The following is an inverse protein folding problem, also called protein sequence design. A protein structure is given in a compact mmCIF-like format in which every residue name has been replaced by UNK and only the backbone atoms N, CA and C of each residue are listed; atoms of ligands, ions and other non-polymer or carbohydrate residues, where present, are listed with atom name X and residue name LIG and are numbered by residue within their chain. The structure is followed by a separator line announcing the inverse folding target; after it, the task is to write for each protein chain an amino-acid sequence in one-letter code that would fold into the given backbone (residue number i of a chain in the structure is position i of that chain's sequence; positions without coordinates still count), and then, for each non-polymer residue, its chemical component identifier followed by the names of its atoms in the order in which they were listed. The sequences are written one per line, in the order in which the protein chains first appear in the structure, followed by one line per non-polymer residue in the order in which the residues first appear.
data_IF_050809219044
#
_entry.id   IF_050809219044
#
_cell.length_a   1.000
_cell.length_b   1.000
_cell.length_c   1.000
_cell.angle_alpha   90.00
_cell.angle_beta   90.00
_cell.angle_gamma   90.00
#
_symmetry.space_group_name_H-M   'P 1'
#
loop_
_entity.id
_entity.type
_entity.pdbx_description
1 polymer ?
#
# COMPACT_ATOMS: atom_id res chain seq x y z
N UNK A 1 -15.92 16.20 -25.43
CA UNK A 1 -15.37 15.01 -26.20
C UNK A 1 -14.05 14.62 -26.09
N UNK A 2 -13.68 13.74 -25.55
CA UNK A 2 -12.51 13.20 -25.42
C UNK A 2 -11.80 13.10 -26.54
N UNK A 3 -10.59 13.15 -27.06
CA UNK A 3 -9.66 13.10 -28.23
C UNK A 3 -9.30 12.29 -28.02
N UNK A 4 -9.58 11.53 -29.23
CA UNK A 4 -9.20 9.45 -29.01
C UNK A 4 -7.46 9.37 -28.72
N UNK A 5 -6.84 10.51 -28.64
CA UNK A 5 -5.18 10.43 -28.02
C UNK A 5 -4.78 11.19 -26.90
N UNK A 6 -6.15 11.69 -25.80
CA UNK A 6 -6.27 12.42 -25.03
C UNK A 6 -4.99 13.86 -24.79
N UNK A 7 -4.89 14.25 -26.29
CA UNK A 7 -3.82 15.30 -27.01
C UNK A 7 -4.38 16.72 -26.06
N UNK A 8 -5.73 16.97 -26.11
CA UNK A 8 -6.60 18.18 -25.52
C UNK A 8 -7.42 17.89 -24.37
N UNK A 9 -6.96 16.76 -23.67
CA UNK A 9 -7.58 16.21 -22.97
C UNK A 9 -7.64 17.09 -21.34
N UNK A 10 -6.54 17.93 -21.38
CA UNK A 10 -6.45 18.81 -20.61
C UNK A 10 -7.37 20.47 -20.54
N UNK A 11 -7.61 20.68 -21.69
CA UNK A 11 -8.68 21.65 -22.19
C UNK A 11 -9.70 21.36 -20.94
N UNK A 12 -10.07 20.24 -20.67
CA UNK A 12 -11.65 19.53 -20.56
C UNK A 12 -11.82 18.81 -18.75
N UNK A 13 -10.43 19.42 -18.48
CA UNK A 13 -10.23 19.40 -16.78
C UNK A 13 -10.68 20.00 -15.54
N UNK A 14 -11.13 19.25 -14.66
CA UNK A 14 -11.83 19.91 -13.68
C UNK A 14 -10.53 20.19 -12.80
N UNK A 15 -11.23 21.39 -12.25
CA UNK A 15 -10.51 22.29 -10.92
C UNK A 15 -10.31 21.36 -9.92
N UNK A 16 -8.91 21.12 -9.57
CA UNK A 16 -9.21 20.54 -8.20
C UNK A 16 -9.66 21.21 -7.01
N UNK A 17 -9.38 22.20 -6.89
CA UNK A 17 -10.77 23.02 -6.05
C UNK A 17 -11.91 22.19 -5.80
N UNK A 18 -12.53 22.03 -6.70
CA UNK A 18 -13.92 21.22 -6.80
C UNK A 18 -13.65 19.65 -6.30
N UNK A 19 -12.47 19.31 -6.02
CA UNK A 19 -12.55 17.60 -5.72
C UNK A 19 -13.10 17.03 -5.15
N UNK A 20 -14.19 16.00 -5.63
CA UNK A 20 -14.85 15.04 -5.41
C UNK A 20 -14.42 13.83 -5.87
N UNK A 21 -14.53 12.87 -4.99
CA UNK A 21 -14.61 11.48 -5.58
C UNK A 21 -15.25 10.20 -4.40
N UNK A 22 -15.93 10.61 -3.57
CA UNK A 22 -16.81 9.54 -3.08
C UNK A 22 -18.17 10.24 -2.50
N UNK A 23 -19.30 9.66 -2.85
CA UNK A 23 -20.65 9.69 -2.30
C UNK A 23 -20.90 10.91 -1.28
N UNK A 24 -20.27 9.97 -0.26
CA UNK A 24 -20.05 10.54 1.22
C UNK A 24 -18.91 11.23 1.90
N UNK A 25 -19.16 11.69 2.98
CA UNK A 25 -18.43 12.84 3.82
C UNK A 25 -17.34 11.55 4.10
N UNK A 26 -16.22 11.74 3.54
CA UNK A 26 -15.54 9.81 3.91
C UNK A 26 -14.96 10.16 5.67
N UNK A 27 -14.41 11.71 5.94
CA UNK A 27 -13.85 11.67 7.42
C UNK A 27 -15.03 11.54 8.48
N UNK A 28 -16.48 11.94 8.27
CA UNK A 28 -17.17 12.14 9.50
C UNK A 28 -17.74 10.38 9.19
N UNK A 29 -17.79 9.59 7.50
CA UNK A 29 -18.62 8.40 8.13
C UNK A 29 -18.00 7.36 8.52
N UNK A 30 -16.58 7.32 8.70
CA UNK A 30 -14.70 6.49 9.01
C UNK A 30 -14.85 6.88 10.51
N UNK A 31 -14.83 8.38 11.21
CA UNK A 31 -15.45 8.30 12.23
C UNK A 31 -16.51 8.05 13.48
N UNK A 32 -17.42 8.16 12.57
CA UNK A 32 -18.48 7.33 13.06
C UNK A 32 -18.53 5.61 12.96
N UNK A 33 -18.17 5.00 12.36
CA UNK A 33 -17.36 3.77 12.55
C UNK A 33 -16.66 3.34 13.35
N UNK A 34 -15.81 4.12 13.26
CA UNK A 34 -14.86 3.64 14.39
C UNK A 34 -15.41 3.82 15.68
N UNK A 35 -16.06 4.80 16.05
CA UNK A 35 -17.17 5.00 17.95
C UNK A 35 -17.94 3.94 17.37
N UNK A 36 -18.47 3.24 16.74
CA UNK A 36 -19.60 2.07 16.87
C UNK A 36 -20.77 2.05 16.20
N UNK A 37 -21.27 3.37 15.75
CA UNK A 37 -22.10 3.76 15.26
C UNK A 37 -22.56 3.37 13.67
N UNK A 38 -23.29 3.23 13.17
CA UNK A 38 -24.04 2.51 12.38
C UNK A 38 -23.94 3.21 11.01
N UNK A 39 -23.52 2.66 9.78
CA UNK A 39 -23.00 3.67 8.35
C UNK A 39 -23.99 4.79 8.25
N UNK A 40 -23.75 5.46 7.66
CA UNK A 40 -25.01 6.48 6.86
C UNK A 40 -25.21 6.33 5.86
N UNK A 41 -24.57 5.43 5.06
CA UNK A 41 -24.66 4.89 3.36
C UNK A 41 -24.22 3.05 3.66
N UNK A 42 -25.97 2.48 3.67
CA UNK A 42 -25.88 1.18 3.19
C UNK A 42 -24.86 0.70 2.13
N UNK A 43 -24.96 1.77 0.79
CA UNK A 43 -24.21 2.20 -0.24
C UNK A 43 -22.51 2.00 -0.24
N UNK A 44 -22.16 0.38 -0.06
CA UNK A 44 -21.08 0.29 -0.25
C UNK A 44 -20.11 0.57 -1.38
N UNK A 45 -19.53 1.21 -2.18
CA UNK A 45 -18.65 1.67 -2.98
C UNK A 45 -18.13 0.17 -3.76
N UNK A 46 -16.89 -0.35 -2.46
CA UNK A 46 -16.46 -1.36 -2.44
C UNK A 46 -17.24 -2.58 -1.40
N UNK A 47 -17.33 -3.57 -1.67
CA UNK A 47 -17.87 -4.45 -0.68
C UNK A 47 -16.54 -5.35 -0.31
N UNK A 48 -16.18 -5.16 0.84
CA UNK A 48 -15.16 -5.74 1.61
C UNK A 48 -15.44 -7.01 2.25
N UNK A 49 -16.15 -7.38 2.13
CA UNK A 49 -16.98 -8.31 2.25
C UNK A 49 -16.96 -9.77 1.53
N UNK A 50 -16.53 -9.69 0.45
CA UNK A 50 -16.60 -10.13 -0.90
C UNK A 50 -14.78 -10.41 -1.00
N UNK A 51 -14.28 -9.76 -0.17
CA UNK A 51 -13.01 -10.15 -0.62
C UNK A 51 -12.29 -11.03 0.23
N UNK A 52 -12.27 -12.15 -0.75
CA UNK A 52 -11.56 -13.77 -0.17
C UNK A 52 -10.32 -13.89 -0.14
N UNK A 53 -10.23 -14.59 0.90
CA UNK A 53 -8.24 -15.11 0.15
C UNK A 53 -8.60 -16.65 0.20
N UNK A 54 -7.70 -17.08 -0.20
CA UNK A 54 -7.46 -18.38 -0.72
C UNK A 54 -6.41 -18.84 0.41
N UNK A 55 -5.17 -17.95 1.04
CA UNK A 55 -4.67 -18.67 2.28
C UNK A 55 -5.73 -18.42 3.18
N UNK A 56 -5.10 -18.90 4.44
CA UNK A 56 -5.48 -19.39 5.98
C UNK A 56 -5.28 -17.74 6.44
N UNK A 57 -6.34 -16.62 7.04
CA UNK A 57 -5.82 -15.90 7.95
C UNK A 57 -4.23 -15.93 9.03
N UNK A 58 -3.82 -15.04 8.53
CA UNK A 58 -2.38 -14.57 9.39
C UNK A 58 -2.62 -14.00 10.87
N UNK A 59 -2.38 -14.65 11.78
CA UNK A 59 -2.45 -14.24 13.00
C UNK A 59 -1.13 -13.92 13.74
N UNK A 60 -0.65 -12.82 14.59
CA UNK A 60 -0.17 -12.93 15.67
C UNK A 60 -0.28 -13.89 16.97
N UNK A 61 0.82 -14.37 17.13
CA UNK A 61 1.30 -15.18 18.63
C UNK A 61 1.00 -14.95 19.33
N UNK A 62 0.99 -13.25 20.21
CA UNK A 62 0.97 -12.27 21.21
C UNK A 62 0.56 -10.97 20.31
N UNK A 63 -0.38 -10.73 21.10
CA UNK A 63 -0.17 -9.02 20.94
C UNK A 63 0.43 -8.19 21.98
N UNK A 64 1.20 -7.50 21.46
CA UNK A 64 2.09 -6.72 22.44
C UNK A 64 2.37 -5.15 21.56
N UNK A 65 2.14 -4.24 22.41
CA UNK A 65 2.01 -2.56 21.81
C UNK A 65 3.40 -2.47 20.57
N UNK A 66 4.54 -3.46 20.92
CA UNK A 66 5.52 -2.91 19.93
C UNK A 66 5.32 -4.15 18.68
N UNK A 67 4.45 -3.88 18.26
CA UNK A 67 4.77 -5.31 16.57
C UNK A 67 4.50 -4.04 15.71
N UNK A 68 5.28 -4.50 14.72
CA UNK A 68 5.69 -4.14 13.47
C UNK A 68 5.38 -5.40 12.07
N UNK A 69 4.27 -5.30 11.71
CA UNK A 69 3.95 -5.79 10.29
C UNK A 69 4.41 -5.48 9.29
N UNK A 70 5.26 -6.37 8.71
CA UNK A 70 5.42 -5.90 7.31
C UNK A 70 4.95 -6.58 6.50
N UNK A 71 4.10 -6.17 5.28
CA UNK A 71 3.51 -6.40 4.36
C UNK A 71 4.51 -6.28 3.11
N UNK A 72 5.05 -7.20 2.46
CA UNK A 72 5.89 -7.13 1.26
C UNK A 72 4.64 -7.77 0.10
N UNK A 73 4.34 -6.50 -1.10
CA UNK A 73 3.64 -6.79 -2.17
C UNK A 73 4.53 -7.39 -3.09
N UNK A 74 4.21 -8.39 -3.89
CA UNK A 74 4.57 -9.55 -4.88
C UNK A 74 3.90 -9.68 -5.67
N UNK A 75 4.65 -10.38 -6.75
CA UNK A 75 3.92 -11.04 -7.63
C UNK A 75 3.97 -12.72 -7.76
N UNK A 76 2.86 -13.18 -8.25
CA UNK A 76 2.92 -14.45 -7.99
C UNK A 76 4.35 -15.86 -8.60
N UNK A 77 4.68 -14.93 -10.11
CA UNK A 77 5.97 -15.79 -10.25
C UNK A 77 7.10 -15.38 -9.51
N UNK A 78 7.49 -14.17 -8.82
CA UNK A 78 8.62 -13.96 -8.13
C UNK A 78 8.74 -14.83 -6.83
N UNK A 79 9.08 -15.59 -7.03
CA UNK A 79 9.51 -16.81 -5.98
C UNK A 79 10.91 -16.70 -5.38
N UNK A 80 11.90 -15.95 -6.42
CA UNK A 80 13.63 -15.85 -5.88
C UNK A 80 12.93 -14.68 -5.09
N UNK A 81 12.37 -13.24 -5.01
CA UNK A 81 12.35 -12.09 -4.53
C UNK A 81 11.57 -12.64 -3.08
N UNK A 82 10.85 -13.42 -2.86
CA UNK A 82 9.89 -14.40 -1.93
C UNK A 82 11.09 -14.89 -1.17
N UNK A 83 11.78 -15.95 -1.62
CA UNK A 83 12.88 -16.51 -1.12
C UNK A 83 14.22 -15.65 -0.50
N UNK A 84 14.66 -14.92 -1.23
CA UNK A 84 15.52 -13.61 -0.88
C UNK A 84 14.90 -12.95 0.42
N UNK A 85 13.86 -12.56 0.79
CA UNK A 85 13.44 -11.79 1.64
C UNK A 85 12.79 -13.17 2.96
N UNK A 86 12.66 -13.95 2.96
CA UNK A 86 13.03 -15.37 3.48
C UNK A 86 14.48 -15.62 4.23
N UNK A 87 15.04 -15.16 3.30
CA UNK A 87 16.99 -15.66 3.81
C UNK A 87 17.18 -14.14 4.58
N UNK A 88 16.82 -13.26 4.08
CA UNK A 88 17.04 -11.87 5.11
C UNK A 88 16.22 -11.48 6.20
N UNK A 89 15.36 -10.37 5.73
CA UNK A 89 14.26 -9.59 6.73
C UNK A 89 13.30 -10.06 7.33
N UNK A 90 13.06 -11.57 6.89
CA UNK A 90 11.87 -12.54 7.60
C UNK A 90 12.45 -13.29 8.65
N UNK A 91 13.84 -13.42 8.60
CA UNK A 91 14.11 -14.13 9.82
C UNK A 91 14.50 -13.21 10.59
N UNK A 92 14.44 -11.85 10.26
CA UNK A 92 14.55 -10.84 11.56
C UNK A 92 13.08 -11.21 12.71
N UNK A 93 12.76 -11.88 13.73
CA UNK A 93 11.55 -11.52 14.57
C UNK A 93 11.89 -10.81 15.43
N UNK A 94 12.79 -10.33 15.55
CA UNK A 94 12.58 -9.27 16.93
C UNK A 94 13.78 -8.37 16.73
N UNK A 95 13.38 -7.22 16.85
CA UNK A 95 14.77 -6.20 16.92
C UNK A 95 14.82 -4.83 18.24
N UNK A 96 15.08 -4.37 19.46
CA UNK A 96 15.55 -3.38 19.72
C UNK A 96 14.25 -3.13 20.58
N UNK A 97 13.33 -4.91 21.23
CA UNK A 97 11.95 -4.80 21.90
C UNK A 97 10.95 -5.01 21.11
N UNK A 98 10.95 -4.47 19.70
CA UNK A 98 10.11 -4.81 18.88
C UNK A 98 9.83 -6.24 18.18
N UNK A 99 8.89 -6.49 17.86
CA UNK A 99 8.12 -8.00 17.34
C UNK A 99 8.09 -7.68 16.00
N UNK A 100 8.80 -8.40 15.10
CA UNK A 100 8.47 -8.01 13.75
C UNK A 100 7.89 -9.67 13.11
N UNK A 101 6.88 -9.18 12.14
CA UNK A 101 6.52 -10.00 11.22
C UNK A 101 6.42 -9.72 9.96
N UNK A 102 7.15 -10.44 9.16
CA UNK A 102 7.19 -9.96 7.69
C UNK A 102 6.54 -11.46 6.75
N UNK A 103 5.22 -10.93 6.47
CA UNK A 103 4.27 -11.76 4.98
C UNK A 103 4.09 -11.08 3.81
N UNK A 104 3.81 -11.88 2.83
CA UNK A 104 4.15 -11.43 1.48
C UNK A 104 2.43 -11.23 0.84
N UNK A 105 2.13 -10.42 0.52
CA UNK A 105 0.65 -10.01 -0.76
C UNK A 105 0.76 -10.34 -1.78
N UNK A 106 0.11 -10.83 -2.71
CA UNK A 106 -0.53 -11.01 -3.83
C UNK A 106 -1.87 -11.81 -4.51
N UNK A 107 -1.94 -11.61 -5.57
CA UNK A 107 -3.15 -12.10 -6.19
C UNK A 107 -2.45 -13.42 -7.13
N UNK A 108 -3.72 -14.20 -7.75
CA UNK A 108 -3.03 -15.22 -8.42
C UNK A 108 -3.02 -14.78 -10.18
N UNK A 109 -2.18 -15.53 -10.73
CA UNK A 109 -2.34 -15.66 -12.31
C UNK A 109 -2.51 -16.52 -13.12
N UNK A 110 -2.99 -16.65 -13.90
CA UNK A 110 -3.68 -17.95 -14.33
C UNK A 110 -3.90 -19.43 -14.02
N UNK A 111 -3.42 -20.32 -13.77
CA UNK A 111 -3.82 -21.54 -13.10
C UNK A 111 -2.93 -21.78 -12.04
N UNK A 112 -1.87 -21.06 -11.82
CA UNK A 112 -0.81 -20.95 -10.45
C UNK A 112 -1.21 -21.03 -9.07
N UNK A 113 -2.48 -20.38 -8.49
CA UNK A 113 -3.25 -20.78 -7.13
C UNK A 113 -2.33 -22.21 -6.84
N UNK A 114 -2.24 -23.42 -7.42
CA UNK A 114 -2.30 -24.68 -6.60
C UNK A 114 -0.53 -24.36 -6.47
N UNK A 115 0.36 -24.10 -6.83
CA UNK A 115 1.78 -23.87 -6.59
C UNK A 115 2.02 -22.77 -5.64
N UNK A 116 1.07 -21.60 -5.92
CA UNK A 116 0.85 -20.18 -4.19
C UNK A 116 0.43 -21.26 -2.88
N UNK A 117 -0.49 -22.23 -3.28
CA UNK A 117 -1.02 -22.64 -1.61
C UNK A 117 0.02 -23.77 -1.63
N UNK A 118 0.88 -24.50 -2.09
CA UNK A 118 1.69 -25.50 -1.65
C UNK A 118 3.14 -24.26 -1.17
N UNK A 119 3.54 -23.92 -1.78
CA UNK A 119 4.39 -22.58 -1.36
C UNK A 119 4.04 -22.29 0.07
N UNK A 120 2.46 -21.30 0.23
CA UNK A 120 2.10 -21.20 1.82
C UNK A 120 2.31 -22.22 2.29
N UNK A 121 1.61 -23.57 2.08
CA UNK A 121 1.74 -24.96 3.40
C UNK A 121 3.15 -24.69 4.14
N UNK A 122 4.27 -24.73 2.99
CA UNK A 122 5.37 -24.75 3.39
C UNK A 122 5.59 -23.63 4.51
N UNK A 123 5.52 -22.62 3.85
CA UNK A 123 5.84 -21.36 4.73
C UNK A 123 5.12 -20.09 5.76
N UNK A 124 3.86 -20.40 5.75
CA UNK A 124 3.01 -19.64 6.07
C UNK A 124 3.30 -18.66 6.26
N UNK A 125 3.41 -17.72 5.37
CA UNK A 125 4.00 -16.10 5.21
C UNK A 125 3.46 -15.89 4.29
N UNK A 126 2.10 -16.06 3.40
CA UNK A 126 1.41 -15.71 2.39
C UNK A 126 -0.24 -14.92 2.66
N UNK A 127 -0.54 -14.22 2.04
CA UNK A 127 -1.64 -13.48 1.69
C UNK A 127 -1.93 -13.91 0.58
N UNK A 128 -3.17 -14.74 0.02
CA UNK A 128 -3.33 -14.91 -1.55
C UNK A 128 -4.92 -14.40 -1.47
N UNK A 129 -4.64 -13.26 -2.35
CA UNK A 129 -6.22 -12.60 -2.38
C UNK A 129 -6.82 -13.47 -4.02
N UNK A 130 -7.94 -13.52 -4.05
CA UNK A 130 -8.94 -13.70 -5.04
C UNK A 130 -8.98 -12.77 -6.06
N UNK A 131 -7.86 -12.20 -6.61
CA UNK A 131 -7.93 -11.44 -7.64
C UNK A 131 -6.78 -11.79 -8.75
N UNK A 132 -6.68 -11.49 -9.95
CA UNK A 132 -5.72 -11.61 -11.11
C UNK A 132 -4.98 -10.81 -10.57
N UNK A 133 -3.42 -11.26 -10.66
CA UNK A 133 -2.59 -10.18 -10.22
C UNK A 133 -2.22 -9.61 -11.43
N UNK A 134 -1.95 -8.24 -11.67
CA UNK A 134 -1.84 -7.00 -12.30
C UNK A 134 -1.41 -5.94 -12.19
N UNK A 135 -0.81 -4.87 -12.63
CA UNK A 135 0.28 -4.18 -12.11
C UNK A 135 -1.46 -2.76 -11.69
N UNK A 136 -2.27 -2.77 -12.70
CA UNK A 136 -3.49 -1.83 -12.25
C UNK A 136 -4.27 -2.27 -11.30
N UNK A 137 -4.22 -3.56 -10.70
CA UNK A 137 -4.80 -4.48 -9.56
C UNK A 137 -4.04 -4.38 -7.91
N UNK A 138 -3.04 -3.31 -8.46
CA UNK A 138 -1.66 -3.53 -6.88
C UNK A 138 -2.84 -2.56 -5.63
N UNK A 139 -4.11 -1.82 -6.12
CA UNK A 139 -5.18 -1.65 -5.42
C UNK A 139 -5.60 -2.83 -4.49
N UNK A 140 -5.68 -3.81 -4.87
CA UNK A 140 -6.19 -4.76 -4.22
C UNK A 140 -5.41 -5.42 -3.29
N UNK A 141 -4.10 -5.53 -3.56
CA UNK A 141 -2.69 -6.00 -2.67
C UNK A 141 -2.94 -4.66 -1.26
N UNK A 142 -3.18 -3.89 -1.58
CA UNK A 142 -3.48 -2.61 -0.31
C UNK A 142 -4.43 -2.88 0.69
N UNK A 143 -5.65 -3.65 -0.20
CA UNK A 143 -6.40 -3.33 0.48
C UNK A 143 -6.78 -4.81 1.22
N UNK A 144 -5.99 -6.38 0.67
CA UNK A 144 -5.69 -7.40 1.30
C UNK A 144 -4.29 -6.86 2.60
N UNK A 145 -3.36 -6.34 2.67
CA UNK A 145 -2.83 -5.60 3.31
C UNK A 145 -3.34 -5.40 4.25
N UNK A 146 -4.16 -4.23 4.29
CA UNK A 146 -5.07 -3.38 5.38
C UNK A 146 -5.72 -4.40 6.14
N UNK A 147 -6.49 -5.11 5.18
CA UNK A 147 -7.35 -6.13 5.85
C UNK A 147 -6.81 -7.41 6.83
N UNK A 148 -5.75 -7.62 6.32
CA UNK A 148 -5.00 -8.44 7.49
C UNK A 148 -4.36 -7.56 8.43
N UNK A 149 -3.19 -6.17 8.36
CA UNK A 149 -3.69 -5.60 9.73
C UNK A 149 -4.35 -5.63 10.69
N UNK A 150 -5.58 -5.24 9.95
CA UNK A 150 -6.98 -4.74 10.93
C UNK A 150 -7.03 -6.14 11.96
N UNK A 151 -6.61 -7.74 10.99
CA UNK A 151 -7.45 -8.86 11.85
C UNK A 151 -5.88 -9.39 12.46
N UNK A 152 -4.76 -9.19 12.37
CA UNK A 152 -3.79 -9.80 12.65
C UNK A 152 -3.61 -9.95 14.01
N UNK A 153 -3.66 -9.00 15.25
CA UNK A 153 -3.56 -8.91 16.37
C UNK A 153 -4.83 -8.27 16.75
N UNK A 154 -5.00 -8.56 18.35
CA UNK A 154 -6.30 -8.10 18.92
C UNK A 154 -6.28 -6.45 19.13
N UNK A 155 -4.93 -5.94 19.12
CA UNK A 155 -4.68 -4.43 18.47
C UNK A 155 -4.08 -4.44 16.84
N UNK A 156 -4.45 -3.41 16.47
CA UNK A 156 -3.72 -3.03 14.53
C UNK A 156 -2.38 -2.70 15.36
N UNK A 157 -1.24 -3.77 14.61
CA UNK A 157 0.01 -2.73 14.69
C UNK A 157 0.15 -1.66 13.82
N UNK A 158 1.70 -1.53 14.24
CA UNK A 158 2.39 -0.63 13.02
C UNK A 158 2.63 -1.34 11.66
N UNK A 159 2.77 -0.88 10.49
CA UNK A 159 2.33 -1.61 9.22
C UNK A 159 2.95 -0.79 8.38
N UNK A 160 4.29 -1.49 7.83
CA UNK A 160 4.63 -1.09 6.77
C UNK A 160 4.77 -2.08 5.78
N UNK A 161 4.22 -0.82 4.79
CA UNK A 161 4.06 -1.74 3.54
C UNK A 161 4.62 -1.34 2.46
N UNK A 162 5.95 -2.58 1.37
CA UNK A 162 6.85 -2.05 0.51
C UNK A 162 6.16 -3.24 -0.56
N UNK A 163 7.08 -2.85 -1.94
CA UNK A 163 7.19 -3.43 -2.73
C UNK A 163 8.78 -4.57 -2.84
N UNK A 164 8.45 -5.81 -3.34
CA UNK A 164 9.61 -6.67 -3.33
C UNK A 164 11.09 -6.19 -4.11
N UNK A 165 11.00 -4.99 -4.68
CA UNK A 165 12.38 -4.80 -5.24
C UNK A 165 12.96 -3.70 -4.12
N UNK A 166 12.44 -3.50 -2.86
CA UNK A 166 12.99 -2.10 -1.88
C UNK A 166 13.87 -3.44 -1.37
N UNK A 167 14.76 -2.84 -0.29
CA UNK A 167 15.57 -3.34 0.50
C UNK A 167 15.73 -2.15 1.60
N UNK A 168 15.40 -2.21 2.77
CA UNK A 168 15.12 -1.70 4.42
C UNK A 168 16.28 -2.46 5.28
N UNK A 169 16.86 -1.10 6.24
CA UNK A 169 17.47 -1.01 7.09
C UNK A 169 16.71 -1.43 8.24
N UNK A 170 16.69 -2.25 8.88
CA UNK A 170 16.10 -2.79 10.26
C UNK A 170 15.98 -1.70 11.20
N UNK A 171 16.88 -1.58 11.30
CA UNK A 171 17.30 -0.52 12.52
C UNK A 171 16.78 0.85 12.61
N UNK A 172 17.11 1.41 11.35
CA UNK A 172 16.72 2.99 10.56
C UNK A 172 14.68 2.79 10.95
N UNK A 173 14.14 1.39 10.38
CA UNK A 173 12.90 1.45 10.54
C UNK A 173 11.97 1.16 11.90
N UNK A 174 12.97 0.58 12.58
CA UNK A 174 12.93 0.16 14.13
C UNK A 174 12.65 1.66 14.89
N UNK A 175 13.58 2.08 14.48
CA UNK A 175 13.82 3.75 15.42
C UNK A 175 12.72 4.65 14.64
N UNK A 176 12.42 4.44 13.52
CA UNK A 176 11.25 5.22 13.11
C UNK A 176 10.01 5.21 13.44
N UNK A 177 9.17 3.85 13.74
CA UNK A 177 8.16 3.56 14.40
C UNK A 177 8.33 3.41 16.27
N UNK A 178 9.39 3.52 16.72
CA UNK A 178 9.73 3.69 18.05
C UNK A 178 9.55 4.77 18.80
N UNK A 179 9.29 5.86 18.27
CA UNK A 179 9.19 7.53 18.24
C UNK A 179 7.75 7.94 17.72
N UNK A 180 7.16 7.40 17.62
CA UNK A 180 5.29 7.06 17.00
C UNK A 180 4.30 6.36 17.64
N UNK A 181 3.32 7.16 18.25
CA UNK A 181 2.15 6.90 18.64
C UNK A 181 1.29 6.09 17.76
N UNK A 182 0.39 5.19 18.45
CA UNK A 182 -0.43 4.68 17.70
C UNK A 182 -2.18 5.18 17.23
N UNK A 183 -2.07 6.42 17.78
CA UNK A 183 -3.40 7.34 17.49
C UNK A 183 -2.72 8.44 16.33
N UNK A 184 -1.47 8.42 16.39
CA UNK A 184 -1.00 9.36 15.38
C UNK A 184 -1.42 9.19 13.51
N UNK A 185 -2.24 10.27 13.24
CA UNK A 185 -2.04 10.12 11.74
C UNK A 185 -0.86 9.98 10.66
N UNK A 186 -0.45 9.06 11.02
CA UNK A 186 0.57 8.45 10.12
C UNK A 186 0.52 7.98 9.06
N UNK A 187 0.92 8.51 7.81
CA UNK A 187 0.75 8.32 6.60
C UNK A 187 2.26 8.47 6.05
N UNK A 188 3.48 7.70 5.57
CA UNK A 188 4.38 8.36 5.48
C UNK A 188 4.99 7.43 4.47
N UNK A 189 6.09 8.37 3.30
CA UNK A 189 6.85 7.33 2.81
C UNK A 189 7.19 8.70 2.21
N UNK A 190 7.89 8.48 0.52
CA UNK A 190 8.14 9.39 -0.44
C UNK A 190 6.91 10.03 -1.18
N UNK A 191 7.17 11.66 -0.21
CA UNK A 191 5.87 11.87 -0.76
C UNK A 191 5.98 12.51 -2.22
N UNK A 192 4.84 12.77 -2.95
CA UNK A 192 5.20 13.35 -4.21
C UNK A 192 3.68 14.20 -4.40
N UNK A 193 4.11 14.85 -5.44
CA UNK A 193 2.91 15.92 -6.06
C UNK A 193 2.89 16.13 -7.24
N UNK A 194 2.29 15.85 -8.14
CA UNK A 194 2.28 15.34 -9.69
C UNK A 194 0.43 15.70 -10.14
N UNK A 195 0.39 15.87 -11.69
CA UNK A 195 -0.84 15.56 -12.38
C UNK A 195 -0.81 14.72 -12.90
N UNK A 196 -2.08 14.23 -13.52
CA UNK A 196 -2.43 12.90 -14.00
C UNK A 196 -1.84 13.38 -15.46
N UNK A 197 -1.06 12.37 -16.27
CA UNK A 197 -0.65 12.04 -17.32
C UNK A 197 -1.80 12.02 -18.38
N UNK A 198 -1.68 12.58 -19.67
CA UNK A 198 -3.18 12.60 -19.98
C UNK A 198 -3.14 12.34 -21.42
N UNK A 199 -1.74 11.75 -22.05
CA UNK A 199 -1.57 11.41 -22.74
C UNK A 199 -1.02 9.63 -23.16
N UNK A 200 -2.46 9.14 -23.97
CA UNK A 200 -3.30 8.36 -23.57
C UNK A 200 -2.08 6.53 -24.00
N UNK A 201 -0.89 6.59 -24.22
CA UNK A 201 -0.13 5.76 -24.76
C UNK A 201 1.43 5.72 -23.63
N UNK A 202 1.09 6.33 -22.68
CA UNK A 202 2.08 6.22 -21.75
C UNK A 202 1.09 5.36 -20.86
N UNK A 203 2.26 4.65 -19.94
CA UNK A 203 1.74 3.61 -18.96
C UNK A 203 0.91 4.25 -17.64
N UNK A 204 1.19 5.42 -17.52
CA UNK A 204 0.70 6.46 -16.80
C UNK A 204 -0.57 6.91 -17.40
N UNK A 205 -1.05 6.84 -18.41
CA UNK A 205 -2.29 8.04 -18.77
C UNK A 205 -3.34 7.41 -18.34
N UNK A 206 -4.08 8.96 -18.21
CA UNK A 206 -5.85 8.75 -17.57
C UNK A 206 -6.24 9.37 -18.43
N UNK A 207 -7.38 8.53 -18.62
CA UNK A 207 -8.58 9.40 -19.59
C UNK A 207 -9.38 10.41 -18.31
N UNK A 208 -10.18 11.14 -18.69
CA UNK A 208 -11.22 12.07 -17.76
C UNK A 208 -12.05 11.49 -16.90
N UNK A 209 -12.14 10.31 -17.60
CA UNK A 209 -13.36 9.01 -16.72
C UNK A 209 -12.44 8.57 -15.74
N UNK A 210 -11.50 8.56 -15.58
CA UNK A 210 -10.60 7.18 -14.59
C UNK A 210 -10.20 8.57 -13.73
N UNK A 211 -9.81 9.90 -14.06
CA UNK A 211 -9.79 11.21 -13.05
C UNK A 211 -10.13 12.50 -14.02
N UNK A 212 -10.90 12.99 -13.41
CA UNK A 212 -11.55 14.25 -14.42
C UNK A 212 -10.51 15.47 -14.04
N UNK A 213 -9.39 15.37 -12.75
CA UNK A 213 -8.97 16.76 -11.99
C UNK A 213 -7.88 16.88 -13.19
N UNK A 214 -7.05 17.96 -12.46
CA UNK A 214 -6.03 18.73 -13.07
C UNK A 214 -4.62 18.37 -12.43
N UNK A 215 -5.14 18.37 -11.06
CA UNK A 215 -4.19 17.70 -10.10
C UNK A 215 -4.47 16.86 -9.23
N UNK A 216 -3.11 15.63 -8.68
CA UNK A 216 -3.64 15.16 -8.04
C UNK A 216 -3.25 15.35 -6.37
N UNK A 217 -4.17 14.93 -5.19
CA UNK A 217 -3.42 15.03 -4.06
C UNK A 217 -2.57 14.39 -3.59
N UNK A 218 -1.65 15.23 -2.94
CA UNK A 218 -0.36 14.59 -1.94
C UNK A 218 -0.14 13.49 -1.85
N UNK A 219 0.37 12.39 -2.51
CA UNK A 219 0.37 11.10 -1.98
C UNK A 219 1.70 10.62 -1.81
N UNK A 220 1.68 9.50 -1.40
CA UNK A 220 3.00 8.51 -0.88
C UNK A 220 3.32 7.70 -1.80
N UNK A 221 4.26 7.36 -2.52
CA UNK A 221 4.69 6.23 -3.52
C UNK A 221 4.34 5.30 -2.86
N UNK A 222 3.82 4.05 -3.50
CA UNK A 222 3.54 2.78 -3.47
C UNK A 222 4.67 1.86 -2.94
N UNK A 223 5.88 2.14 -3.06
CA UNK A 223 7.21 1.29 -2.65
C UNK A 223 7.56 1.26 -1.55
N UNK A 224 7.48 1.71 -0.82
CA UNK A 224 7.23 2.04 1.03
C UNK A 224 6.63 3.00 1.54
N UNK A 225 5.22 2.45 2.14
CA UNK A 225 4.72 3.20 3.18
C UNK A 225 4.46 3.19 4.80
N UNK A 226 5.04 3.58 5.63
CA UNK A 226 4.32 3.39 6.92
C UNK A 226 3.24 3.98 7.81
N UNK A 227 2.64 3.18 8.40
CA UNK A 227 1.31 3.44 8.51
C UNK A 227 1.08 3.11 10.32
N UNK A 228 0.35 3.77 10.75
CA UNK A 228 0.06 3.90 12.47
C UNK A 228 -1.15 2.87 12.82
N UNK A 229 -1.56 2.22 13.41
CA UNK A 229 -2.75 1.45 13.65
C UNK A 229 -4.40 2.61 13.56
N UNK A 230 -3.95 3.72 14.05
CA UNK A 230 -5.28 4.24 13.58
C UNK A 230 -5.29 4.61 11.91
N UNK A 231 -4.07 4.87 11.26
CA UNK A 231 -4.15 4.90 9.70
C UNK A 231 -4.64 3.68 8.89
N UNK A 232 -4.31 2.53 9.43
CA UNK A 232 -4.97 1.43 8.81
C UNK A 232 -6.39 1.22 9.33
N UNK A 233 -6.83 1.90 10.58
CA UNK A 233 -8.51 1.65 10.75
C UNK A 233 -8.90 2.47 9.89
N UNK A 234 -8.17 3.98 9.91
CA UNK A 234 -9.31 4.95 9.07
C UNK A 234 -9.24 4.84 7.73
N UNK A 235 -7.94 4.53 6.76
CA UNK A 235 -7.65 3.84 5.59
C UNK A 235 -8.68 2.61 5.11
N UNK A 236 -8.77 1.91 6.06
CA UNK A 236 -9.42 0.21 5.82
C UNK A 236 -11.05 0.58 6.15
N UNK A 237 -11.72 1.07 6.83
CA UNK A 237 -12.69 1.58 6.73
C UNK A 237 -13.19 2.85 5.65
N UNK A 238 -12.58 3.62 4.75
CA UNK A 238 -12.84 4.62 3.82
C UNK A 238 -12.39 4.01 2.53
N UNK A 239 -11.84 2.92 2.20
CA UNK A 239 -11.86 1.97 1.14
C UNK A 239 -13.07 1.92 0.93
N UNK A 240 -13.79 1.41 2.31
CA UNK A 240 -15.39 0.99 1.45
C UNK A 240 -16.11 1.90 0.96
N UNK A 241 -16.23 3.11 0.63
CA UNK A 241 -16.92 4.39 0.77
C UNK A 241 -16.48 4.91 -1.01
N UNK A 242 -15.27 4.98 -1.00
CA UNK A 242 -14.60 5.28 -1.88
C UNK A 242 -14.39 4.25 -3.40
N UNK A 243 -13.99 4.90 -5.02
CA UNK A 243 -13.91 4.25 -5.96
C UNK A 243 -12.39 3.90 -5.85
N UNK A 244 -12.35 2.75 -6.13
CA UNK A 244 -10.91 2.18 -6.69
C UNK A 244 -10.16 2.90 -7.82
N UNK A 245 -9.36 3.78 -7.30
CA UNK A 245 -8.27 4.28 -8.68
C UNK A 245 -7.07 3.15 -8.84
N UNK A 246 -6.40 2.79 -10.41
CA UNK A 246 -5.51 2.05 -10.56
C UNK A 246 -4.30 1.99 -10.13
N UNK A 247 -4.10 3.14 -10.01
CA UNK A 247 -2.56 3.29 -9.01
C UNK A 247 -2.96 3.57 -7.78
N UNK A 248 -2.44 2.39 -6.70
CA UNK A 248 -3.10 2.31 -5.85
C UNK A 248 -1.91 3.38 -4.79
N UNK A 249 -0.73 4.45 -5.03
CA UNK A 249 -0.83 5.51 -4.50
C UNK A 249 -1.02 6.53 -4.60
N UNK A 250 -1.67 6.52 -5.78
CA UNK A 250 -2.64 8.02 -5.85
C UNK A 250 -3.86 7.44 -5.32
N UNK A 251 -4.65 6.24 -5.71
CA UNK A 251 -5.85 5.89 -4.55
C UNK A 251 -5.42 6.02 -2.76
N UNK A 252 -4.51 5.85 -2.73
CA UNK A 252 -4.01 6.40 -1.16
C UNK A 252 -3.81 7.96 -0.85
N UNK A 253 -3.35 8.59 -1.81
CA UNK A 253 -3.52 10.22 -1.94
C UNK A 253 -4.94 10.89 -1.81
N UNK A 254 -5.54 10.18 -2.48
CA UNK A 254 -7.38 10.77 -2.29
C UNK A 254 -7.87 10.16 -1.11
N UNK A 255 -7.61 8.94 -0.37
CA UNK A 255 -8.63 8.52 0.70
C UNK A 255 -7.34 9.74 1.89
N UNK A 256 -5.98 10.15 1.78
CA UNK A 256 -5.64 10.43 2.71
C UNK A 256 -5.99 12.21 2.61
N UNK A 257 -6.20 12.53 1.42
CA UNK A 257 -7.39 14.15 1.04
C UNK A 257 -8.49 14.37 1.80
N UNK A 258 -9.27 12.82 1.49
CA UNK A 258 -10.61 13.05 2.14
C UNK A 258 -10.72 13.06 3.69
N UNK A 259 -9.52 11.97 4.44
CA UNK A 259 -9.46 11.78 5.74
C UNK A 259 -8.81 13.19 6.50
N UNK A 260 -8.14 13.97 5.64
CA UNK A 260 -7.53 14.94 6.58
C UNK A 260 -6.40 14.58 7.14
N UNK A 261 -5.64 13.55 6.19
CA UNK A 261 -4.02 13.15 6.76
C UNK A 261 -2.99 14.32 5.96
N UNK A 262 -1.87 14.61 6.75
CA UNK A 262 -0.68 15.39 5.77
C UNK A 262 -0.08 14.30 5.74
N UNK A 263 0.49 13.43 3.86
CA UNK A 263 1.51 13.21 4.33
C UNK A 263 2.80 12.93 4.53
N UNK A 264 3.38 12.37 4.97
CA UNK A 264 4.54 12.55 6.15
C UNK A 264 5.63 12.23 4.75
N UNK A 265 6.97 13.26 4.48
CA UNK A 265 8.20 12.48 3.88
C UNK A 265 8.99 12.05 4.75
N UNK A 266 9.29 10.88 4.11
CA UNK A 266 10.47 10.48 5.23
C UNK A 266 12.20 10.82 4.56
N UNK A 267 12.52 12.25 5.07
CA UNK A 267 13.81 12.68 4.38
C UNK A 267 15.07 11.72 4.54
N UNK A 268 14.90 11.21 5.70
CA UNK A 268 16.36 9.86 5.65
C UNK A 268 16.24 8.20 5.75
N UNK A 269 14.86 7.58 5.30
CA UNK A 269 15.05 6.25 5.29
C UNK A 269 16.02 5.69 4.16
N UNK A 270 17.03 5.46 4.29
CA UNK A 270 18.14 4.76 3.46
C UNK A 270 17.60 3.72 2.70
N UNK A 271 16.80 3.91 1.99
CA UNK A 271 15.99 3.08 1.14
C UNK A 271 16.65 3.07 -0.05
N UNK A 272 17.27 1.69 -0.41
CA UNK A 272 17.59 1.21 -1.99
C UNK A 272 17.01 0.23 -2.40
N UNK A 273 16.66 0.81 -3.99
CA UNK A 273 15.78 0.19 -4.96
C UNK A 273 17.10 -0.66 -5.29
N UNK A 274 15.96 -1.61 -5.48
CA UNK A 274 16.94 -2.97 -6.20
C UNK A 274 18.03 -4.35 -5.40
N UNK A 275 17.06 -4.92 -4.94
CA UNK A 275 17.67 -6.02 -4.09
C UNK A 275 18.80 -6.97 -4.59
N UNK A 276 18.67 -7.43 -6.13
CA UNK A 276 19.11 -8.24 -7.10
C UNK A 276 20.74 -7.59 -7.18
N UNK A 277 20.89 -6.36 -7.12
CA UNK A 277 22.35 -5.36 -7.30
C UNK A 277 22.86 -5.51 -6.15
N UNK A 278 22.03 -5.31 -5.20
CA UNK A 278 23.00 -5.44 -3.76
C UNK A 278 23.90 -6.70 -3.17
N UNK A 279 22.46 -7.80 -3.55
CA UNK A 279 23.76 -9.31 -3.36
C UNK A 279 24.87 -8.86 -4.42
N UNK A 280 24.67 -8.58 -5.69
CA UNK A 280 25.82 -8.97 -6.25
C UNK A 280 27.04 -8.39 -6.21
N UNK A 281 26.58 -6.82 -5.54
CA UNK A 281 27.50 -5.53 -5.03
C UNK A 281 28.10 -5.97 -3.92
N UNK A 282 29.47 -7.30 -3.93
CA UNK A 282 30.57 -7.17 -2.50
C UNK A 282 31.42 -5.56 -1.95
N UNK A 283 30.46 -4.54 -2.51
CA UNK A 283 31.11 -3.28 -2.39
C UNK A 283 29.75 -2.16 -1.77
N UNK A 284 30.84 -1.77 -0.49
CA UNK A 284 30.42 -1.04 0.45
C UNK A 284 30.24 0.85 0.30
N UNK A 285 29.45 1.14 -0.73
CA UNK A 285 28.99 2.43 -1.23
C UNK A 285 27.83 2.20 -1.49
N UNK A 286 26.78 3.30 -1.44
CA UNK A 286 25.44 3.44 -1.41
C UNK A 286 25.51 4.50 -2.66
N UNK A 287 25.21 4.04 -3.73
CA UNK A 287 24.87 4.84 -4.72
C UNK A 287 23.17 5.22 -4.58
N UNK A 288 23.22 6.90 -4.81
CA UNK A 288 22.24 7.79 -4.79
C UNK A 288 20.96 7.38 -6.33
N UNK A 289 19.62 7.61 -5.66
CA UNK A 289 19.23 7.10 -6.96
C UNK A 289 17.80 8.22 -7.32
N UNK A 290 18.32 9.61 -7.31
CA UNK A 290 17.69 10.54 -7.67
C UNK A 290 17.07 10.40 -8.94
N UNK A 291 17.35 9.35 -9.68
CA UNK A 291 17.48 8.92 -11.40
C UNK A 291 16.18 8.44 -11.63
N UNK A 292 16.36 7.33 -11.33
CA UNK A 292 15.13 6.30 -11.51
C UNK A 292 13.69 6.55 -11.61
N UNK A 293 13.10 7.67 -10.25
CA UNK A 293 11.92 8.17 -10.63
C UNK A 293 11.08 8.56 -11.82
N UNK A 294 12.11 9.03 -12.63
CA UNK A 294 11.82 9.50 -13.87
C UNK A 294 12.08 8.86 -15.20
N UNK A 295 12.52 7.70 -14.60
CA UNK A 295 12.95 6.53 -16.25
C UNK A 295 11.97 5.13 -15.93
N UNK A 296 10.58 5.11 -15.58
CA UNK A 296 9.97 3.79 -15.83
C UNK A 296 8.44 4.23 -16.27
#
# INVERSE_FOLDING_TARGET
MASGLGVVDFLYEEDFTDFKWCDVNVKDQVQRELNGGLPASEYLVNDMENIKMFSDPLRCQEARNDTLLIIVKTGADRIERRNAYRATLSRIKSRAGWNIQTVFVMGHHGNNINTLIEENKKYMDMIIGDFRDHYYNNSYKLIYAMKTAMNFCSEVPFLLSLDDDYIINIDNVIRYVSGRVKDEKLYAGWRMYGEPYRYRFNKFGLTLKEYPYNLFPPFITGGMVFWSPLAVKEFYTAMKYCKMHKFDDVWMGILAYLLDYHPQSLPEANVHRNYLRYLNSNTSQPTDLRTDARNN
#
